data_IF_572599282913
#
_entry.id   IF_572599282913
#
_cell.length_a   1.000
_cell.length_b   1.000
_cell.length_c   1.000
_cell.angle_alpha   90.00
_cell.angle_beta   90.00
_cell.angle_gamma   90.00
#
_symmetry.space_group_name_H-M   'P 1'
#
loop_
_entity.id
_entity.type
_entity.pdbx_description
1 polymer ?
#
# COMPACT_ATOMS: atom_id res chain seq x y z
N UNK A 1 -27.16 2.11 25.91
CA UNK A 1 -26.13 1.77 24.85
C UNK A 1 -24.94 0.83 26.43
N UNK A 2 -25.28 -0.41 26.23
CA UNK A 2 -24.90 -1.88 27.17
C UNK A 2 -23.18 -1.75 26.78
N UNK A 3 -22.32 -2.64 27.82
CA UNK A 3 -21.08 -2.55 27.34
C UNK A 3 -20.96 -3.81 25.93
N UNK A 4 -21.83 -4.63 25.81
CA UNK A 4 -21.84 -5.60 24.78
C UNK A 4 -22.35 -4.53 23.52
N UNK A 5 -23.09 -3.65 23.52
CA UNK A 5 -23.34 -3.00 22.13
C UNK A 5 -22.02 -2.21 21.98
N UNK A 6 -21.42 -1.41 23.39
CA UNK A 6 -20.17 -0.91 22.98
C UNK A 6 -18.89 -1.78 22.12
N UNK A 7 -18.55 -2.49 23.01
CA UNK A 7 -17.57 -3.59 22.68
C UNK A 7 -17.71 -4.05 20.90
N UNK A 8 -19.01 -4.49 20.57
CA UNK A 8 -19.19 -5.17 19.22
C UNK A 8 -18.91 -4.18 18.37
N UNK A 9 -19.48 -2.94 18.61
CA UNK A 9 -19.08 -1.50 17.88
C UNK A 9 -17.75 -1.23 17.31
N UNK A 10 -16.81 -1.56 19.11
CA UNK A 10 -15.12 -1.05 18.96
C UNK A 10 -14.44 -2.23 17.80
N UNK A 11 -14.91 -3.68 17.98
CA UNK A 11 -14.42 -5.01 17.21
C UNK A 11 -14.91 -4.33 15.79
N UNK A 12 -16.28 -3.60 15.40
CA UNK A 12 -16.58 -3.58 13.89
C UNK A 12 -15.73 -2.68 13.25
N UNK A 13 -15.07 -1.72 14.31
CA UNK A 13 -14.64 -0.68 13.66
C UNK A 13 -12.77 -0.90 13.64
N UNK A 14 -12.70 -1.62 14.56
CA UNK A 14 -11.20 -2.46 14.49
C UNK A 14 -11.28 -3.10 13.22
N UNK A 15 -11.81 -3.74 13.07
CA UNK A 15 -11.75 -4.88 11.74
C UNK A 15 -11.87 -3.66 10.53
N UNK A 16 -12.63 -3.01 10.78
CA UNK A 16 -12.82 -1.63 9.41
C UNK A 16 -11.50 -1.34 9.07
N UNK A 17 -11.04 -0.73 10.32
CA UNK A 17 -9.88 -0.37 9.76
C UNK A 17 -8.50 -1.36 9.21
N UNK A 18 -8.41 -2.02 9.81
CA UNK A 18 -7.59 -3.47 9.55
C UNK A 18 -7.32 -3.72 8.29
N UNK A 19 -8.73 -3.98 8.08
CA UNK A 19 -9.12 -4.46 6.54
C UNK A 19 -8.75 -3.23 5.59
N UNK A 20 -8.85 -1.75 5.87
CA UNK A 20 -8.15 -0.93 4.79
C UNK A 20 -6.75 -0.85 4.80
N UNK A 21 -6.39 -0.95 6.21
CA UNK A 21 -4.68 -1.44 6.16
C UNK A 21 -4.30 -1.96 4.90
N UNK A 22 -4.94 -3.47 5.06
CA UNK A 22 -4.64 -4.64 4.18
C UNK A 22 -4.80 -4.64 3.08
N UNK A 23 -5.85 -3.79 2.56
CA UNK A 23 -6.38 -2.90 0.93
C UNK A 23 -4.90 -2.26 0.89
N UNK A 24 -4.84 -1.49 1.42
CA UNK A 24 -3.43 -0.42 1.05
C UNK A 24 -1.83 -1.32 0.80
N UNK A 25 -2.23 -2.16 1.99
CA UNK A 25 -0.65 -2.90 1.87
C UNK A 25 -0.43 -4.19 1.03
N UNK A 26 -1.59 -4.45 0.15
CA UNK A 26 -2.16 -5.70 -1.32
C UNK A 26 -1.56 -4.56 -2.40
N UNK A 27 -2.18 -3.18 -2.31
CA UNK A 27 -2.17 -2.50 -3.21
C UNK A 27 -0.49 -2.21 -3.49
N UNK A 28 0.19 -1.71 -2.43
CA UNK A 28 1.80 -1.59 -2.39
C UNK A 28 2.25 -2.51 -3.28
N UNK A 29 2.25 -3.44 -2.80
CA UNK A 29 2.73 -4.83 -2.72
C UNK A 29 2.79 -5.20 -4.19
N UNK A 30 1.81 -5.42 -4.83
CA UNK A 30 1.26 -4.99 -6.23
C UNK A 30 1.73 -4.08 -7.35
N UNK A 31 1.79 -2.78 -6.42
CA UNK A 31 2.48 -2.00 -7.66
C UNK A 31 4.37 -2.29 -7.05
N UNK A 32 4.76 -2.86 -6.61
CA UNK A 32 6.07 -3.84 -7.04
C UNK A 32 6.00 -4.82 -8.11
N UNK A 33 5.19 -5.20 -8.07
CA UNK A 33 4.97 -6.46 -8.94
C UNK A 33 4.34 -5.97 -10.55
N UNK A 34 4.44 -4.29 -10.75
CA UNK A 34 3.36 -4.18 -12.11
C UNK A 34 4.78 -4.83 -13.41
N UNK A 35 5.45 -5.31 -12.98
CA UNK A 35 6.24 -5.43 -14.04
C UNK A 35 7.12 -4.91 -14.84
N UNK A 36 7.16 -3.48 -14.55
CA UNK A 36 7.67 -2.21 -15.25
C UNK A 36 9.14 -2.12 -14.71
N UNK A 37 9.67 -1.37 -15.78
CA UNK A 37 11.33 -0.84 -15.18
C UNK A 37 11.42 -0.48 -14.33
N UNK A 38 10.42 0.91 -13.83
CA UNK A 38 10.59 1.73 -12.88
C UNK A 38 10.25 1.48 -11.80
N UNK A 39 8.95 0.55 -11.61
CA UNK A 39 8.92 -0.66 -10.40
C UNK A 39 10.15 -1.81 -10.12
N UNK A 40 10.79 -2.25 -10.35
CA UNK A 40 12.10 -3.03 -10.76
C UNK A 40 13.41 -2.03 -10.09
N UNK A 41 13.87 -1.35 -10.73
CA UNK A 41 14.87 -0.13 -10.45
C UNK A 41 13.99 0.67 -8.82
N UNK A 42 12.54 0.57 -8.51
CA UNK A 42 12.35 1.60 -7.27
C UNK A 42 12.45 0.17 -6.26
N UNK A 43 12.77 -1.52 -6.43
CA UNK A 43 12.54 -2.51 -5.40
C UNK A 43 14.47 -2.57 -5.22
N UNK A 44 14.93 -2.37 -6.42
CA UNK A 44 16.66 -1.92 -5.85
C UNK A 44 17.14 -1.09 -5.09
N UNK A 45 16.78 -0.05 -6.13
CA UNK A 45 17.41 1.45 -5.43
C UNK A 45 16.82 1.80 -3.87
N UNK A 46 15.50 1.35 -4.08
CA UNK A 46 14.71 1.87 -2.27
C UNK A 46 14.15 2.73 -2.66
N UNK A 47 14.02 3.58 -3.86
CA UNK A 47 13.49 5.00 -3.87
C UNK A 47 12.10 4.54 -4.42
N UNK A 48 11.61 5.62 -4.46
CA UNK A 48 9.73 5.77 -4.57
C UNK A 48 9.67 6.16 -5.82
N UNK A 49 8.65 5.65 -7.07
CA UNK A 49 8.69 5.79 -8.41
C UNK A 49 8.60 7.55 -8.50
N UNK A 50 7.99 8.34 -7.55
CA UNK A 50 8.16 9.86 -8.07
C UNK A 50 9.69 10.45 -8.14
N UNK A 51 10.61 9.87 -6.90
CA UNK A 51 12.09 10.34 -6.54
C UNK A 51 12.66 9.66 -7.89
N UNK A 52 12.45 8.14 -8.87
CA UNK A 52 12.87 7.85 -9.46
C UNK A 52 12.44 9.06 -11.15
N UNK A 53 11.65 9.68 -11.04
CA UNK A 53 10.95 10.69 -12.27
C UNK A 53 11.89 11.87 -11.91
N UNK A 54 11.88 12.45 -10.98
CA UNK A 54 12.78 13.45 -10.53
C UNK A 54 13.99 13.17 -10.94
N UNK A 55 15.01 12.10 -11.10
CA UNK A 55 16.03 11.47 -11.73
C UNK A 55 15.84 11.30 -13.02
N UNK A 56 15.02 11.72 -13.83
CA UNK A 56 14.76 11.64 -14.96
C UNK A 56 13.97 10.66 -15.70
N UNK A 57 13.45 9.59 -14.62
CA UNK A 57 13.01 8.64 -15.16
C UNK A 57 13.56 7.10 -15.46
N UNK A 58 13.14 6.45 -15.87
CA UNK A 58 13.23 5.11 -16.79
C UNK A 58 12.72 4.93 -18.15
N UNK A 59 13.51 4.57 -18.96
CA UNK A 59 12.48 4.12 -20.53
C UNK A 59 11.86 2.61 -19.81
N UNK A 60 10.39 2.11 -20.29
CA UNK A 60 9.30 1.29 -20.71
C UNK A 60 10.56 0.63 -21.88
N UNK A 61 10.25 -0.68 -21.94
CA UNK A 61 11.21 -1.24 -23.07
C UNK A 61 10.12 -2.52 -23.66
#
# INVERSE_FOLDING_TARGET
MTKKEFVAQAVRVYLKVRQAELHAAMQEAMAQLDGTHAARVALVSGLTKEQIEELGGVEEG
#
